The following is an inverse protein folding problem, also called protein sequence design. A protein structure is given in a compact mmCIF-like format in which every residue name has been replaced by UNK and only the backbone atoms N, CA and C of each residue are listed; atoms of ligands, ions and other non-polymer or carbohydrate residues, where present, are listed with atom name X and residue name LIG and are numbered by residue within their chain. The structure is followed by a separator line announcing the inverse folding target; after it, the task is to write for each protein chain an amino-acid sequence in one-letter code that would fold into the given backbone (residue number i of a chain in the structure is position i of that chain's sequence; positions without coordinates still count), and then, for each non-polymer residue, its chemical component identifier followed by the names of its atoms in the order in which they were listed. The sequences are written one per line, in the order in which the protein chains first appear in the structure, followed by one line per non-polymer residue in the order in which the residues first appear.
data_IF_517454174303
#
_entry.id   IF_517454174303
#
_cell.length_a   1.000
_cell.length_b   1.000
_cell.length_c   1.000
_cell.angle_alpha   90.00
_cell.angle_beta   90.00
_cell.angle_gamma   90.00
#
_symmetry.space_group_name_H-M   'P 1'
#
loop_
_entity.id
_entity.type
_entity.pdbx_description
1 polymer ?
#
# COMPACT_ATOMS: atom_id res chain seq x y z
N UNK A 1 -13.67 7.17 -5.74
CA UNK A 1 -12.84 6.74 -4.36
C UNK A 1 -13.76 6.21 -3.11
N UNK A 2 -13.69 5.07 -2.98
CA UNK A 2 -14.11 4.12 -1.82
C UNK A 2 -13.67 5.36 -0.36
N UNK A 3 -14.27 5.20 0.95
CA UNK A 3 -13.94 5.77 1.86
C UNK A 3 -12.77 4.96 2.44
N UNK A 4 -11.50 5.25 2.97
CA UNK A 4 -10.69 4.03 3.46
C UNK A 4 -11.29 2.98 4.34
N UNK A 5 -11.53 3.64 5.18
CA UNK A 5 -12.37 3.35 5.91
C UNK A 5 -13.59 1.61 5.69
N UNK A 6 -14.40 2.12 4.64
CA UNK A 6 -14.78 0.99 3.42
C UNK A 6 -14.34 0.05 3.29
N UNK A 7 -13.16 0.62 2.39
CA UNK A 7 -12.31 -0.46 1.87
C UNK A 7 -11.40 -1.32 2.75
N UNK A 8 -10.84 -0.82 4.00
CA UNK A 8 -10.74 -1.57 5.44
C UNK A 8 -11.84 -2.67 5.26
N UNK A 9 -12.77 -2.13 5.84
CA UNK A 9 -13.96 -3.35 6.24
C UNK A 9 -14.23 -4.52 5.09
N UNK A 10 -14.22 -3.82 3.88
CA UNK A 10 -14.63 -5.10 2.86
C UNK A 10 -12.96 -6.09 2.70
N UNK A 11 -11.71 -5.61 3.36
CA UNK A 11 -10.72 -6.04 3.08
C UNK A 11 -10.63 -7.49 3.75
N UNK A 12 -9.48 -8.27 3.19
CA UNK A 12 -8.88 -9.64 3.50
C UNK A 12 -7.88 -9.85 3.71
N UNK A 13 -7.50 -10.70 4.68
CA UNK A 13 -6.22 -11.15 5.24
C UNK A 13 -5.48 -11.68 3.78
N UNK A 14 -4.51 -11.59 3.51
CA UNK A 14 -3.69 -12.26 2.30
C UNK A 14 -3.92 -11.37 0.69
N UNK A 15 -5.00 -10.33 0.94
CA UNK A 15 -5.39 -9.42 -0.39
C UNK A 15 -3.57 -8.83 -0.56
N UNK A 16 -3.71 -9.09 -2.17
CA UNK A 16 -2.59 -8.33 -2.53
C UNK A 16 -2.79 -7.16 -2.61
N UNK A 17 -1.85 -6.32 -2.44
CA UNK A 17 -1.78 -4.81 -2.30
C UNK A 17 -0.26 -4.53 -3.21
N UNK A 18 -0.82 -3.24 -3.89
CA UNK A 18 0.29 -2.74 -4.25
C UNK A 18 0.47 -0.97 -4.05
N UNK A 19 1.69 -0.49 -4.12
CA UNK A 19 1.97 0.86 -3.88
C UNK A 19 2.20 1.85 -5.10
N UNK A 20 1.51 2.71 -4.74
CA UNK A 20 1.31 4.10 -5.80
C UNK A 20 2.44 5.13 -5.29
N UNK A 21 3.14 6.04 -5.84
CA UNK A 21 4.11 7.46 -5.50
C UNK A 21 2.74 8.54 -4.86
N UNK A 22 2.54 8.89 -3.78
CA UNK A 22 1.85 9.85 -3.23
C UNK A 22 2.69 11.37 -2.62
N UNK A 23 4.30 10.99 -3.24
CA UNK A 23 4.84 12.13 -2.82
C UNK A 23 4.44 13.87 -2.88
N UNK A 24 4.85 14.11 -2.07
CA UNK A 24 4.78 15.71 -1.51
C UNK A 24 5.51 16.28 -1.18
N UNK A 25 5.51 17.76 -0.93
CA UNK A 25 6.22 18.64 0.13
C UNK A 25 7.04 18.68 1.07
N UNK A 26 6.14 17.96 1.94
CA UNK A 26 7.06 17.50 3.22
C UNK A 26 7.41 15.77 2.92
N UNK A 27 7.06 14.66 2.79
CA UNK A 27 7.35 13.37 2.26
C UNK A 27 7.63 13.28 0.56
N UNK A 28 9.02 13.04 0.37
CA UNK A 28 9.02 13.19 -1.30
C UNK A 28 8.97 11.49 -2.13
N UNK A 29 9.31 10.78 -0.44
CA UNK A 29 9.29 9.35 -0.52
C UNK A 29 8.13 8.93 -0.65
N UNK A 30 7.15 9.33 -0.23
CA UNK A 30 5.44 8.95 0.19
C UNK A 30 4.84 7.75 -0.41
N UNK A 31 4.86 6.92 -0.23
CA UNK A 31 3.92 5.71 -0.87
C UNK A 31 2.58 5.36 -0.03
N UNK A 32 1.66 5.29 -0.84
CA UNK A 32 0.22 5.04 -1.36
C UNK A 32 -0.27 3.67 -1.15
N UNK A 33 -0.75 2.87 -0.48
CA UNK A 33 -0.90 1.45 -0.11
C UNK A 33 -2.41 1.07 -0.65
N UNK A 34 -2.69 0.13 -1.87
CA UNK A 34 -4.01 0.41 -2.68
C UNK A 34 -4.50 -1.18 -2.56
N UNK A 35 -5.05 -1.80 -1.99
CA UNK A 35 -6.49 -2.75 -2.77
C UNK A 35 -6.73 -3.14 -3.99
N UNK A 36 -7.39 -3.61 -4.47
CA UNK A 36 -8.70 -3.69 -5.78
C UNK A 36 -9.33 -2.99 -5.26
N UNK A 37 -9.71 -2.51 -4.19
CA UNK A 37 -11.16 -1.73 -3.15
C UNK A 37 -10.48 -0.63 -3.46
N UNK A 38 -9.57 -0.29 -3.18
CA UNK A 38 -8.77 1.08 -3.27
C UNK A 38 -7.72 1.37 -2.58
N UNK A 39 -8.11 2.38 -1.88
CA UNK A 39 -6.42 2.68 -0.82
C UNK A 39 -6.71 2.45 0.52
N UNK A 40 -5.49 1.53 1.25
CA UNK A 40 -5.74 1.47 2.63
C UNK A 40 -4.88 2.16 3.23
N UNK A 41 -4.39 3.65 2.80
CA UNK A 41 -3.62 4.63 3.74
C UNK A 41 -2.28 4.16 2.93
N UNK A 42 -1.14 4.97 4.03
CA UNK A 42 0.24 4.93 3.23
C UNK A 42 1.14 4.12 3.99
N UNK A 43 1.81 3.92 3.77
CA UNK A 43 3.24 3.09 4.40
C UNK A 43 4.29 4.10 4.94
N UNK A 44 5.04 3.21 5.87
CA UNK A 44 5.64 4.34 6.81
C UNK A 44 6.62 4.88 6.09
N UNK A 45 7.18 6.17 6.60
CA UNK A 45 7.82 6.96 5.65
C UNK A 45 9.29 6.27 5.45
N UNK A 46 9.98 5.65 6.70
CA UNK A 46 11.32 4.86 6.30
C UNK A 46 11.28 3.92 5.40
N UNK A 47 10.03 3.03 5.66
CA UNK A 47 9.94 1.83 4.57
C UNK A 47 9.83 2.32 3.19
N UNK A 48 9.21 3.62 2.91
CA UNK A 48 9.10 4.47 1.80
C UNK A 48 10.11 4.71 1.37
N UNK A 49 11.09 5.51 2.27
CA UNK A 49 12.03 5.99 1.56
C UNK A 49 13.30 4.89 0.73
N UNK A 50 13.09 3.47 1.34
CA UNK A 50 13.94 2.61 1.02
C UNK A 50 13.32 2.29 -0.41
N UNK A 51 12.08 1.74 -0.31
CA UNK A 51 11.50 1.18 -1.24
C UNK A 51 11.15 2.15 -2.60
N UNK A 52 10.95 3.20 -2.56
CA UNK A 52 10.45 4.03 -3.40
C UNK A 52 11.57 3.96 -4.97
N UNK A 53 13.25 4.27 -4.26
CA UNK A 53 14.08 4.53 -5.27
C UNK A 53 14.49 3.31 -6.32
N UNK A 54 14.27 2.36 -5.75
CA UNK A 54 14.07 1.26 -6.32
C UNK A 54 12.75 0.67 -6.95
N UNK A 55 11.24 1.28 -6.85
CA UNK A 55 10.32 1.38 -7.34
C UNK A 55 10.61 1.98 -8.62
N UNK A 56 11.06 3.57 -8.31
CA UNK A 56 11.55 4.34 -9.39
C UNK A 56 12.26 3.96 -10.09
N UNK A 57 13.50 3.20 -10.15
CA UNK A 57 14.97 2.66 -10.78
C UNK A 57 14.41 1.58 -11.47
N UNK A 58 12.80 0.83 -11.47
CA UNK A 58 12.49 -0.22 -11.86
C UNK A 58 13.22 -1.81 -11.36
N UNK A 59 14.06 -1.37 -10.22
CA UNK A 59 15.03 -2.67 -9.88
C UNK A 59 14.51 -3.06 -8.72
N UNK A 60 13.05 -2.90 -7.93
CA UNK A 60 12.52 -3.60 -7.09
C UNK A 60 11.32 -4.77 -7.98
N UNK A 61 11.75 -6.07 -7.45
CA UNK A 61 10.41 -7.07 -7.78
C UNK A 61 9.92 -7.21 -6.17
N UNK A 62 8.73 -7.10 -6.12
CA UNK A 62 8.18 -7.32 -4.62
C UNK A 62 6.68 -7.94 -4.86
N UNK A 63 6.34 -8.69 -3.47
CA UNK A 63 5.11 -9.15 -3.14
C UNK A 63 4.61 -8.84 -2.28
N UNK A 64 3.87 -7.97 -2.45
CA UNK A 64 3.29 -7.20 -1.11
C UNK A 64 1.74 -7.67 -0.38
N UNK A 65 1.12 -8.01 0.69
CA UNK A 65 -0.15 -8.67 0.75
C UNK A 65 -0.10 -8.41 2.54
N UNK A 66 -1.86 -8.02 2.52
CA UNK A 66 -2.45 -7.51 4.02
C UNK A 66 -1.44 -8.47 5.02
N UNK A 67 -1.02 -8.11 5.72
CA UNK A 67 -1.02 -9.44 7.04
C UNK A 67 -1.28 -9.42 8.22
N UNK A 68 -2.30 -8.19 8.44
CA UNK A 68 -2.40 -7.70 9.69
C UNK A 68 -3.88 -7.26 9.48
N UNK A 69 -4.70 -7.40 10.20
CA UNK A 69 -6.25 -6.82 9.67
C UNK A 69 -7.30 -6.89 10.74
N UNK A 70 -6.97 -6.04 11.28
CA UNK A 70 -8.49 -5.74 11.96
C UNK A 70 -9.25 -4.42 12.55
N UNK A 71 -10.70 -4.45 11.91
CA UNK A 71 -11.26 -4.22 11.13
C UNK A 71 -11.65 -2.93 12.50
N UNK A 72 -12.12 -1.74 11.70
CA UNK A 72 -12.91 -0.84 13.28
C UNK A 72 -14.37 -1.64 13.65
N UNK A 73 -14.76 -2.09 13.17
CA UNK A 73 -16.20 -2.50 13.38
C UNK A 73 -15.47 -3.76 14.60
N UNK A 74 -14.21 -4.41 14.34
CA UNK A 74 -13.92 -5.97 15.22
C UNK A 74 -13.48 -5.16 16.81
N UNK A 75 -13.14 -3.52 16.63
CA UNK A 75 -12.34 -3.14 17.80
C UNK A 75 -13.18 -2.68 18.79
N UNK A 76 -12.52 -2.15 20.44
CA UNK A 76 -13.21 -2.03 21.35
C UNK A 76 -14.07 -0.44 20.70
N UNK A 77 -15.47 -0.49 21.16
CA UNK A 77 -15.77 1.43 21.15
C UNK A 77 -15.03 2.28 21.36
N UNK A 78 -13.68 2.25 21.96
CA UNK A 78 -12.31 3.73 22.18
C UNK A 78 -11.80 3.67 21.21
N UNK A 79 -11.64 2.41 20.02
CA UNK A 79 -10.64 2.62 18.97
C UNK A 79 -11.32 4.05 18.01
N UNK A 80 -10.09 4.72 17.67
CA UNK A 80 -10.60 5.81 16.80
C UNK A 80 -10.23 4.78 15.22
N UNK A 81 -9.40 3.90 15.03
CA UNK A 81 -9.26 3.09 13.49
C UNK A 81 -9.06 1.96 13.66
N UNK A 82 -9.04 1.35 12.19
CA UNK A 82 -8.71 -0.02 12.26
C UNK A 82 -7.12 -0.26 12.31
N UNK A 83 -6.71 -1.55 12.44
CA UNK A 83 -4.88 -1.77 12.16
C UNK A 83 -5.21 -2.62 10.91
N UNK A 84 -3.88 -2.19 10.01
CA UNK A 84 -3.57 -2.70 8.46
C UNK A 84 -2.00 -2.96 8.90
N UNK A 85 -1.92 -4.12 8.72
CA UNK A 85 -0.16 -4.79 8.73
C UNK A 85 0.54 -5.10 7.17
N UNK A 86 0.89 -4.14 6.71
CA UNK A 86 1.34 -4.94 5.44
C UNK A 86 2.97 -5.76 5.37
N UNK A 87 2.25 -6.88 4.60
CA UNK A 87 3.97 -7.52 4.64
C UNK A 87 4.60 -7.64 3.39
N UNK A 88 5.91 -7.49 3.02
CA UNK A 88 6.44 -7.00 2.22
C UNK A 88 7.88 -7.98 1.70
N UNK A 89 7.68 -8.38 0.34
CA UNK A 89 8.72 -9.69 -0.31
C UNK A 89 9.58 -8.82 -0.99
N UNK A 90 10.56 -8.20 -0.59
CA UNK A 90 10.86 -7.42 -1.72
C UNK A 90 12.45 -7.93 -2.26
N UNK A 91 12.78 -8.09 -3.78
CA UNK A 91 14.14 -8.75 -4.03
C UNK A 91 14.65 -7.50 -4.66
N UNK A 92 15.49 -7.07 -4.89
CA UNK A 92 16.33 -6.20 -5.93
C UNK A 92 16.64 -7.08 -7.08
N UNK A 93 16.52 -6.71 -7.82
CA UNK A 93 16.39 -7.31 -9.31
C UNK A 93 17.49 -6.21 -10.19
N UNK A 94 18.97 -7.17 -10.74
CA UNK A 94 19.71 -6.48 -11.76
C UNK A 94 18.69 -6.15 -13.14
N UNK A 95 18.23 -6.74 -13.63
CA UNK A 95 17.48 -6.36 -14.62
C UNK A 95 15.86 -5.32 -14.75
N UNK A 96 15.33 -4.93 -14.96
CA UNK A 96 14.35 -3.70 -15.38
C UNK A 96 12.66 -4.75 -14.94
N UNK A 97 12.49 -4.58 -13.97
CA UNK A 97 11.02 -5.40 -13.42
C UNK A 97 9.73 -4.71 -13.98
N UNK A 98 8.74 -5.00 -14.84
CA UNK A 98 7.89 -4.25 -15.19
C UNK A 98 7.16 -3.54 -13.85
N UNK A 99 6.73 -2.58 -14.17
CA UNK A 99 5.44 -2.14 -12.84
C UNK A 99 3.96 -2.36 -12.83
N UNK A 100 3.98 -2.76 -11.14
CA UNK A 100 2.98 -3.10 -10.97
C UNK A 100 1.95 -2.52 -11.38
N UNK A 101 1.15 -2.72 -12.10
CA UNK A 101 -0.01 -1.45 -12.37
C UNK A 101 -1.14 -2.29 -12.16
N UNK A 102 -1.82 -2.16 -11.20
CA UNK A 102 -3.23 -2.48 -11.60
C UNK A 102 -4.26 -1.70 -10.96
N UNK A 103 -3.70 -0.17 -11.59
CA UNK A 103 -4.93 1.19 -11.69
C UNK A 103 -5.71 1.08 -13.08
N UNK A 104 -6.84 1.40 -12.79
CA UNK A 104 -8.05 1.31 -13.99
C UNK A 104 -7.20 2.70 -14.54
N UNK A 105 -7.51 3.21 -15.22
CA UNK A 105 -6.80 4.48 -15.86
C UNK A 105 -8.24 5.52 -15.44
N UNK A 106 -8.64 6.23 -14.49
CA UNK A 106 -9.61 6.60 -14.03
C UNK A 106 -9.11 8.14 -14.61
N UNK A 107 -9.53 8.71 -15.56
CA UNK A 107 -9.80 9.84 -16.41
C UNK A 107 -9.54 10.57 -15.17
N UNK A 108 -8.97 12.04 -14.81
CA UNK A 108 -9.26 13.16 -13.75
C UNK A 108 -9.79 14.09 -14.33
#
# INVERSE_FOLDING_TARGET
MNNRAEVIEKSLIGEEVYFVGAANEYDPFRLEVFSELGSLGYLDSYISETIMPLMESKRLDYTARIAELVKLSERNKHAKSSIVGISIDAKMSDIPVPPKTSVPHIER
#
